data_IF_757383717280
#
_entry.id   IF_757383717280
#
_cell.length_a   1.000
_cell.length_b   1.000
_cell.length_c   1.000
_cell.angle_alpha   90.00
_cell.angle_beta   90.00
_cell.angle_gamma   90.00
#
_symmetry.space_group_name_H-M   'P 1'
#
loop_
_entity.id
_entity.type
_entity.pdbx_description
1 polymer ?
#
# COMPACT_ATOMS: atom_id res chain seq x y z
N UNK A 1 7.34 0.85 49.85
CA UNK A 1 6.90 -0.53 49.02
C UNK A 1 7.47 -0.13 47.20
N UNK A 2 8.24 0.13 46.93
CA UNK A 2 7.86 0.44 45.65
C UNK A 2 7.70 -0.29 44.52
N UNK A 3 6.46 0.51 44.38
CA UNK A 3 5.05 0.38 43.39
C UNK A 3 6.03 -0.29 41.79
N UNK A 4 5.84 -1.52 40.98
CA UNK A 4 6.07 -1.37 40.28
C UNK A 4 5.29 -1.27 39.53
N UNK A 5 5.71 -0.69 38.51
CA UNK A 5 4.94 0.52 36.83
C UNK A 5 3.98 -1.12 36.24
N UNK A 6 2.56 -0.65 36.31
CA UNK A 6 1.45 -1.91 35.69
C UNK A 6 0.88 -0.74 34.58
N UNK A 7 0.89 -1.39 33.36
CA UNK A 7 0.08 -0.69 32.56
C UNK A 7 -0.80 -1.80 31.75
N UNK A 8 -1.78 -1.29 32.16
CA UNK A 8 -3.10 -2.50 30.86
C UNK A 8 -4.24 -2.13 29.97
N UNK A 9 -3.93 -2.24 29.13
CA UNK A 9 -4.72 -2.01 27.58
C UNK A 9 -5.76 -3.10 27.60
N UNK A 10 -7.13 -2.18 27.33
CA UNK A 10 -8.20 -2.91 27.26
C UNK A 10 -8.89 -1.98 25.88
N UNK A 11 -10.34 -2.66 25.32
CA UNK A 11 -10.88 -1.85 24.06
C UNK A 11 -10.80 -0.35 24.77
N UNK A 12 -11.32 0.16 25.82
CA UNK A 12 -11.85 1.34 26.18
C UNK A 12 -10.69 1.95 27.13
N UNK A 13 -9.85 1.94 27.70
CA UNK A 13 -9.14 2.34 28.66
C UNK A 13 -7.90 1.91 28.28
N UNK A 14 -6.89 2.83 28.88
CA UNK A 14 -5.47 2.61 29.14
C UNK A 14 -5.26 2.96 30.54
N UNK A 15 -5.09 2.04 31.73
CA UNK A 15 -4.77 2.07 32.76
C UNK A 15 -3.10 2.03 33.11
N UNK A 16 -2.68 2.93 33.69
CA UNK A 16 -1.45 3.43 34.11
C UNK A 16 -1.52 3.29 35.79
N UNK A 17 -0.89 2.24 36.27
CA UNK A 17 -1.24 2.14 37.93
C UNK A 17 -2.39 2.41 38.30
N UNK A 18 -3.60 1.78 37.68
CA UNK A 18 -5.21 1.71 37.86
C UNK A 18 -5.51 2.91 37.90
N UNK A 19 -4.65 4.11 37.33
CA UNK A 19 -5.24 5.79 36.58
C UNK A 19 -5.47 5.76 35.22
N UNK A 20 -7.24 5.58 34.54
CA UNK A 20 -7.16 5.87 33.31
C UNK A 20 -6.46 6.97 32.61
N UNK A 21 -6.26 6.53 31.42
CA UNK A 21 -5.09 7.72 30.68
C UNK A 21 -5.82 7.23 29.36
N UNK A 22 -6.00 8.91 28.46
CA UNK A 22 -6.88 8.90 27.07
C UNK A 22 -5.65 9.77 26.32
N UNK A 23 -4.88 8.67 25.49
CA UNK A 23 -4.45 9.14 24.41
C UNK A 23 -4.94 10.02 23.27
N UNK A 24 -4.95 11.12 22.51
CA UNK A 24 -3.69 11.81 23.21
C UNK A 24 -3.83 12.83 24.61
N UNK A 25 -2.80 12.80 25.17
CA UNK A 25 -3.10 13.36 26.63
C UNK A 25 -2.12 14.59 26.79
N UNK A 26 -2.65 15.44 28.59
CA UNK A 26 -1.72 15.89 28.81
C UNK A 26 -0.50 15.84 28.84
N UNK A 27 0.34 16.06 28.98
CA UNK A 27 2.10 15.75 29.62
C UNK A 27 2.02 15.82 31.66
N UNK A 28 1.21 16.84 31.81
CA UNK A 28 0.99 16.74 33.64
C UNK A 28 0.16 15.38 33.95
N UNK A 29 -0.90 14.88 33.32
CA UNK A 29 -1.34 13.77 33.58
C UNK A 29 -0.54 13.04 33.86
N UNK A 30 0.66 12.51 33.06
CA UNK A 30 1.57 11.35 33.15
C UNK A 30 2.14 11.84 34.15
N UNK A 31 2.79 13.34 34.25
CA UNK A 31 3.98 13.26 35.15
C UNK A 31 3.23 13.15 36.66
N UNK A 32 2.03 13.57 36.80
CA UNK A 32 1.69 13.08 38.21
C UNK A 32 1.32 11.43 38.20
N UNK A 33 0.91 10.92 37.40
CA UNK A 33 1.36 9.36 37.77
C UNK A 33 2.51 8.65 37.95
N UNK A 34 3.27 9.04 36.96
CA UNK A 34 5.13 8.62 36.75
C UNK A 34 5.95 9.18 37.73
N UNK A 35 5.64 10.62 37.61
CA UNK A 35 6.67 11.71 38.56
C UNK A 35 7.36 12.13 37.10
N UNK A 36 8.73 13.13 37.77
CA UNK A 36 8.83 13.53 36.64
C UNK A 36 9.89 12.85 35.71
N UNK A 37 9.69 13.59 33.99
CA UNK A 37 10.75 12.76 33.48
C UNK A 37 12.17 13.77 33.16
N UNK A 38 13.08 12.54 32.75
CA UNK A 38 13.90 13.20 31.43
C UNK A 38 13.52 14.36 30.11
N UNK A 39 13.81 15.89 29.80
CA UNK A 39 13.07 16.23 28.61
C UNK A 39 14.36 15.97 27.42
N UNK A 40 13.97 15.31 26.32
CA UNK A 40 14.80 15.68 25.18
C UNK A 40 14.14 16.52 24.19
N UNK A 41 14.61 17.06 23.99
CA UNK A 41 13.94 18.52 22.72
C UNK A 41 14.61 18.21 21.59
N UNK A 42 13.95 17.59 20.51
CA UNK A 42 14.41 17.41 18.89
C UNK A 42 14.12 18.31 17.98
N UNK A 43 14.08 18.22 16.44
CA UNK A 43 13.82 19.19 15.72
C UNK A 43 12.41 19.54 15.38
N UNK A 44 11.86 18.11 15.78
CA UNK A 44 10.35 18.15 15.40
C UNK A 44 9.37 17.47 16.26
N UNK A 45 10.51 17.41 17.74
CA UNK A 45 9.64 16.61 18.57
C UNK A 45 10.06 16.65 20.04
N UNK A 46 9.25 16.66 21.14
CA UNK A 46 9.61 16.45 22.57
C UNK A 46 9.32 15.16 22.98
N UNK A 47 10.74 14.62 23.87
CA UNK A 47 10.58 13.35 23.92
C UNK A 47 11.00 13.15 25.75
N UNK A 48 9.60 12.81 26.38
CA UNK A 48 9.64 12.76 27.69
C UNK A 48 10.00 11.23 28.38
N UNK A 49 11.30 11.13 28.82
CA UNK A 49 11.52 9.84 29.50
C UNK A 49 11.46 9.23 30.88
N UNK A 50 11.05 8.46 31.15
CA UNK A 50 11.10 8.13 32.82
C UNK A 50 12.09 6.49 32.92
N UNK A 51 13.40 6.85 32.99
CA UNK A 51 14.51 6.22 32.89
C UNK A 51 14.44 4.89 33.62
N UNK A 52 14.02 5.32 34.51
CA UNK A 52 14.32 3.71 35.87
C UNK A 52 12.72 3.53 35.67
N UNK A 53 11.84 3.49 34.85
CA UNK A 53 10.74 3.03 34.79
C UNK A 53 10.60 1.66 32.64
N UNK A 54 11.76 2.63 32.23
CA UNK A 54 12.16 1.68 31.38
C UNK A 54 10.72 2.37 30.13
N UNK A 55 10.02 3.53 30.01
CA UNK A 55 9.30 4.15 29.17
C UNK A 55 9.73 5.27 28.91
N UNK A 56 9.04 6.07 27.62
CA UNK A 56 9.23 7.22 26.78
C UNK A 56 7.51 7.64 26.15
N UNK A 57 7.43 8.67 26.25
CA UNK A 57 6.37 9.89 26.03
C UNK A 57 6.98 10.65 24.52
N UNK A 58 6.10 10.61 23.39
CA UNK A 58 6.34 11.56 21.97
C UNK A 58 5.46 12.63 22.52
N UNK A 59 5.78 14.31 22.23
CA UNK A 59 4.92 15.30 22.44
C UNK A 59 5.85 16.03 20.97
N UNK A 60 4.65 16.15 20.28
CA UNK A 60 5.08 17.52 18.98
C UNK A 60 4.92 18.89 19.76
N UNK A 61 4.31 19.11 20.72
CA UNK A 61 4.33 20.52 20.96
C UNK A 61 4.78 20.52 22.32
N UNK A 62 5.10 19.88 23.34
CA UNK A 62 5.76 19.78 24.49
C UNK A 62 4.30 19.72 25.63
N UNK A 63 2.90 19.47 25.28
CA UNK A 63 1.90 20.06 26.23
C UNK A 63 1.08 18.73 25.82
N UNK A 64 0.84 17.98 24.94
CA UNK A 64 0.19 17.10 24.19
C UNK A 64 1.09 15.76 23.58
N UNK A 65 0.97 14.74 24.57
CA UNK A 65 1.73 13.63 24.35
C UNK A 65 0.64 12.68 23.88
N UNK A 66 1.14 12.38 22.39
CA UNK A 66 0.84 11.89 21.49
C UNK A 66 0.88 10.34 21.47
N UNK A 67 1.50 9.65 22.12
CA UNK A 67 2.02 8.03 22.04
C UNK A 67 2.96 7.86 23.42
N UNK A 68 2.64 6.39 23.89
CA UNK A 68 3.71 5.98 24.98
C UNK A 68 4.76 5.22 24.13
N UNK A 69 5.74 5.09 24.49
CA UNK A 69 6.68 3.62 23.53
C UNK A 69 7.54 3.00 24.86
N UNK A 70 7.38 1.55 24.67
CA UNK A 70 8.23 0.90 25.76
C UNK A 70 9.22 0.25 24.71
N UNK A 71 10.59 0.33 25.07
CA UNK A 71 11.59 -0.03 24.13
C UNK A 71 11.61 -1.86 25.43
N UNK A 72 12.00 -2.43 24.38
CA UNK A 72 11.66 -3.99 25.04
C UNK A 72 13.00 -4.15 24.73
N UNK A 73 13.77 -4.02 24.28
CA UNK A 73 15.50 -4.25 23.55
C UNK A 73 15.77 -2.95 23.58
N UNK A 74 16.71 -2.75 24.86
CA UNK A 74 17.32 -1.62 24.65
C UNK A 74 17.96 -0.99 23.40
N UNK A 75 17.91 0.41 23.11
CA UNK A 75 18.44 1.40 21.83
C UNK A 75 19.71 1.86 22.70
N UNK A 76 20.36 2.82 21.54
CA UNK A 76 21.37 3.60 22.53
C UNK A 76 20.90 5.02 21.73
N UNK A 77 19.99 5.45 21.64
CA UNK A 77 19.36 7.25 21.59
C UNK A 77 19.80 7.80 22.84
N UNK A 78 20.00 8.74 22.70
CA UNK A 78 20.43 9.74 23.83
C UNK A 78 19.03 10.45 24.60
N UNK A 79 17.91 9.97 23.76
CA UNK A 79 16.63 9.84 24.43
C UNK A 79 16.12 8.37 24.97
N UNK A 80 16.96 7.40 24.84
CA UNK A 80 16.82 5.84 25.08
C UNK A 80 16.38 6.22 26.91
N UNK A 81 15.83 5.41 27.36
CA UNK A 81 15.61 4.48 29.13
C UNK A 81 16.93 4.43 29.05
N UNK A 82 17.35 4.70 30.35
CA UNK A 82 18.87 4.24 30.87
C UNK A 82 18.47 2.90 31.48
N UNK A 83 17.14 2.26 31.91
CA UNK A 83 17.03 1.00 32.36
C UNK A 83 16.18 0.68 31.65
N UNK A 84 16.02 -1.24 31.46
CA UNK A 84 15.00 -1.53 30.79
C UNK A 84 13.70 -1.57 31.11
N UNK A 85 12.74 -2.05 30.44
CA UNK A 85 10.99 -1.65 31.18
C UNK A 85 11.02 -2.77 32.01
N UNK A 86 10.76 -1.92 33.72
CA UNK A 86 10.78 -3.00 34.59
C UNK A 86 9.35 -3.61 35.09
N UNK A 87 8.45 -2.92 34.79
CA UNK A 87 6.97 -3.38 34.76
C UNK A 87 6.02 -4.26 34.28
N UNK A 88 4.70 -4.45 34.08
CA UNK A 88 4.00 -5.37 33.80
C UNK A 88 2.88 -4.55 32.45
N UNK A 89 2.84 -5.32 31.32
CA UNK A 89 2.50 -4.69 30.60
C UNK A 89 1.28 -5.96 29.72
N UNK A 90 0.22 -5.86 29.93
CA UNK A 90 -0.97 -6.64 29.72
C UNK A 90 -1.95 -5.70 28.53
N UNK A 91 -1.90 -6.22 27.31
CA UNK A 91 -2.79 -6.13 26.18
C UNK A 91 -3.73 -6.99 25.77
N UNK A 92 -5.09 -6.30 25.81
CA UNK A 92 -6.62 -7.36 25.53
C UNK A 92 -6.73 -8.38 26.32
N UNK A 93 -5.96 -8.25 27.86
CA UNK A 93 -5.92 -9.61 28.90
C UNK A 93 -4.62 -10.43 28.50
N UNK A 94 -3.78 -10.04 26.88
CA UNK A 94 -2.32 -10.88 27.03
C UNK A 94 -1.53 -10.03 27.57
N UNK A 95 -0.56 -10.75 27.89
CA UNK A 95 0.91 -10.62 28.67
C UNK A 95 1.89 -10.32 27.43
N UNK A 96 2.14 -8.79 27.10
CA UNK A 96 2.82 -8.45 25.76
C UNK A 96 3.75 -9.48 25.14
N UNK A 97 4.27 -10.14 26.20
CA UNK A 97 5.51 -11.27 25.45
C UNK A 97 4.99 -12.36 24.69
N UNK A 98 3.93 -12.53 25.17
CA UNK A 98 2.85 -13.67 24.86
C UNK A 98 1.55 -13.32 23.76
N UNK A 99 1.99 -12.24 23.20
CA UNK A 99 0.85 -11.80 21.99
C UNK A 99 0.57 -13.14 20.96
N UNK A 100 -0.21 -13.50 20.30
CA UNK A 100 -0.49 -13.65 18.88
C UNK A 100 0.23 -12.87 17.55
N UNK A 101 0.93 -13.46 17.08
CA UNK A 101 1.82 -12.09 16.05
C UNK A 101 1.22 -12.57 15.30
N UNK A 102 0.08 -11.49 14.30
CA UNK A 102 -0.41 -11.38 12.95
C UNK A 102 0.36 -10.45 12.38
N UNK A 103 0.86 -10.65 11.34
CA UNK A 103 1.49 -9.94 10.11
C UNK A 103 0.81 -10.09 9.39
N UNK A 104 0.30 -8.38 8.96
CA UNK A 104 -0.03 -8.37 7.69
C UNK A 104 1.13 -9.00 6.53
N UNK A 105 2.32 -8.70 5.89
CA UNK A 105 2.87 -9.37 5.01
C UNK A 105 3.93 -10.11 5.99
N UNK A 106 4.46 -12.02 5.34
CA UNK A 106 5.30 -12.40 6.19
C UNK A 106 6.52 -11.89 6.21
N UNK A 107 7.10 -10.77 5.10
CA UNK A 107 8.19 -10.23 6.00
C UNK A 107 7.96 -8.86 6.83
N UNK A 108 7.03 -8.50 7.21
CA UNK A 108 7.12 -7.83 8.00
C UNK A 108 7.57 -7.67 9.29
N UNK A 109 8.41 -6.84 9.77
CA UNK A 109 9.30 -6.38 11.14
C UNK A 109 8.25 -5.84 12.34
N UNK A 110 6.81 -6.14 12.42
CA UNK A 110 5.82 -5.46 13.28
C UNK A 110 4.44 -5.79 13.01
N UNK A 111 4.10 -6.09 13.84
CA UNK A 111 2.19 -6.00 13.87
C UNK A 111 1.51 -5.11 14.38
N UNK A 112 0.35 -4.84 14.08
CA UNK A 112 -0.69 -3.94 14.71
C UNK A 112 -1.76 -4.52 15.93
N UNK A 113 -1.88 -3.83 16.47
CA UNK A 113 -3.32 -4.42 17.38
C UNK A 113 -4.08 -3.43 17.58
N UNK A 114 -5.48 -2.76 16.84
CA UNK A 114 -6.62 -2.11 17.23
C UNK A 114 -7.21 -2.64 17.85
N UNK A 115 -7.16 -1.63 19.35
CA UNK A 115 -8.09 -1.84 20.72
C UNK A 115 -9.38 -0.73 20.93
N UNK A 116 -10.23 -1.10 20.15
CA UNK A 116 -11.01 0.51 20.27
C UNK A 116 -10.82 1.52 19.94
N UNK A 117 -10.70 2.19 21.28
CA UNK A 117 -10.00 3.60 20.89
C UNK A 117 -8.03 3.86 20.89
N UNK A 118 -7.61 2.65 20.71
CA UNK A 118 -6.14 2.56 20.93
C UNK A 118 -5.73 1.73 19.96
N UNK A 119 -4.35 2.24 18.75
CA UNK A 119 -3.72 1.45 18.14
C UNK A 119 -2.19 0.99 19.15
N UNK A 120 -1.73 0.16 18.63
CA UNK A 120 -0.59 -0.78 19.74
C UNK A 120 0.38 -0.96 18.55
N UNK A 121 0.82 -0.49 18.35
CA UNK A 121 2.27 -0.57 16.83
C UNK A 121 3.53 -1.73 17.72
N UNK A 122 3.78 -3.10 17.18
CA UNK A 122 4.65 -3.52 17.92
C UNK A 122 5.58 -3.97 17.31
N UNK A 123 7.18 -3.34 17.27
CA UNK A 123 8.19 -3.49 16.28
C UNK A 123 8.53 -5.27 16.43
N UNK A 124 9.21 -6.20 16.03
CA UNK A 124 9.70 -7.40 16.11
C UNK A 124 11.23 -7.10 15.98
N UNK A 125 12.07 -8.31 16.65
CA UNK A 125 13.09 -9.08 16.47
C UNK A 125 13.40 -9.87 15.40
N UNK A 126 14.40 -10.61 14.94
CA UNK A 126 14.69 -11.29 13.86
C UNK A 126 14.08 -12.76 13.96
N UNK A 127 13.92 -13.02 15.75
CA UNK A 127 13.35 -13.87 16.07
C UNK A 127 11.99 -13.91 16.77
N UNK A 128 11.26 -12.87 15.81
CA UNK A 128 9.64 -12.67 16.26
C UNK A 128 9.26 -12.49 17.65
N UNK A 129 10.18 -11.64 18.50
CA UNK A 129 9.86 -11.26 19.57
C UNK A 129 9.55 -9.78 19.58
N UNK A 130 8.85 -9.36 20.78
CA UNK A 130 8.63 -7.98 20.58
C UNK A 130 9.85 -6.83 20.80
N UNK A 131 10.29 -6.54 20.65
CA UNK A 131 11.66 -5.27 20.44
C UNK A 131 11.11 -3.94 20.87
N UNK A 132 9.96 -3.76 20.51
CA UNK A 132 9.63 -2.08 20.82
C UNK A 132 8.00 -1.80 20.98
N UNK A 133 7.33 -1.12 22.10
CA UNK A 133 5.69 -1.40 21.56
C UNK A 133 5.61 0.43 22.37
N UNK A 134 4.61 0.75 20.87
CA UNK A 134 4.17 1.83 20.60
C UNK A 134 2.37 1.91 20.67
N UNK A 135 2.17 2.57 21.75
CA UNK A 135 0.44 3.09 22.25
C UNK A 135 0.22 4.43 21.69
N UNK A 136 -0.35 4.32 20.78
CA UNK A 136 -1.47 5.69 19.95
C UNK A 136 -2.65 5.64 20.32
N UNK A 137 -3.05 6.86 20.26
CA UNK A 137 -4.64 7.00 19.55
C UNK A 137 -5.20 6.35 18.27
N UNK A 138 -5.92 5.05 18.61
CA UNK A 138 -6.99 4.75 17.22
C UNK A 138 -6.89 5.76 16.23
N UNK A 139 -6.08 6.13 14.52
CA UNK A 139 -7.21 6.46 13.80
C UNK A 139 -7.27 5.60 13.03
N UNK A 140 -8.99 5.74 12.86
CA UNK A 140 -9.70 5.09 11.48
C UNK A 140 -8.57 5.69 10.39
N UNK A 141 -8.17 4.62 9.25
CA UNK A 141 -7.40 5.22 7.62
C UNK A 141 -8.95 6.12 7.25
N UNK A 142 -8.54 7.29 6.35
CA UNK A 142 -9.69 7.84 5.60
C UNK A 142 -10.51 6.65 4.98
N UNK A 143 -11.54 6.90 4.73
CA UNK A 143 -12.79 6.00 3.96
C UNK A 143 -12.03 5.73 2.36
N UNK A 144 -12.06 4.93 1.97
CA UNK A 144 -11.82 5.08 1.12
C UNK A 144 -13.03 5.61 -0.51
N UNK A 145 -12.41 7.05 -1.07
CA UNK A 145 -13.19 7.41 -1.87
C UNK A 145 -13.93 6.58 -2.73
N UNK A 146 -15.20 6.73 -3.28
CA UNK A 146 -15.56 6.02 -4.58
C UNK A 146 -15.08 4.53 -4.48
N UNK A 147 -15.66 3.25 -3.64
CA UNK A 147 -15.85 1.64 -3.84
C UNK A 147 -16.08 1.15 -4.94
N UNK A 148 -16.74 1.65 -5.73
CA UNK A 148 -17.07 1.45 -7.23
C UNK A 148 -16.38 2.07 -8.33
N UNK A 149 -15.20 3.10 -7.74
CA UNK A 149 -14.44 3.13 -8.71
C UNK A 149 -13.91 2.19 -10.21
N UNK A 150 -13.47 1.53 -9.61
CA UNK A 150 -12.97 -0.16 -10.93
C UNK A 150 -14.34 -0.86 -11.31
N UNK A 151 -15.07 -0.59 -10.81
CA UNK A 151 -16.49 -1.25 -11.09
C UNK A 151 -16.79 -1.17 -12.55
N UNK A 152 -16.78 -2.06 -13.60
CA UNK A 152 -17.25 -2.40 -14.47
C UNK A 152 -17.89 -1.00 -15.21
N UNK A 153 -18.05 -0.75 -16.44
CA UNK A 153 -18.74 -0.07 -17.13
C UNK A 153 -19.16 -0.31 -18.46
N UNK A 154 -20.10 -0.43 -18.84
CA UNK A 154 -20.81 -0.58 -20.22
C UNK A 154 -19.91 0.55 -20.92
N UNK A 155 -19.69 0.38 -22.49
CA UNK A 155 -19.59 1.10 -23.63
C UNK A 155 -20.95 2.08 -23.48
N UNK A 156 -20.86 3.13 -23.96
CA UNK A 156 -22.04 4.08 -24.13
C UNK A 156 -22.67 3.77 -25.67
N UNK A 157 -22.30 3.46 -26.90
CA UNK A 157 -22.34 2.84 -28.22
C UNK A 157 -21.79 2.14 -28.26
N UNK A 158 -21.51 1.35 -29.31
CA UNK A 158 -21.15 0.13 -30.02
C UNK A 158 -19.61 -0.26 -29.41
N UNK A 159 -19.73 -1.20 -28.91
CA UNK A 159 -18.06 -1.75 -28.12
C UNK A 159 -17.39 -1.95 -29.51
N UNK A 160 -16.03 -1.79 -29.33
CA UNK A 160 -14.80 -2.13 -30.03
C UNK A 160 -14.54 -3.80 -29.43
N UNK A 161 -14.39 -4.60 -31.15
CA UNK A 161 -14.33 -6.25 -30.78
C UNK A 161 -12.43 -6.28 -31.09
N UNK A 162 -11.99 -7.06 -29.68
CA UNK A 162 -10.42 -7.01 -30.04
C UNK A 162 -10.65 -8.93 -30.07
N UNK A 163 -9.44 -9.00 -31.31
CA UNK A 163 -9.46 -10.62 -31.70
C UNK A 163 -7.89 -10.96 -30.77
N UNK A 164 -6.89 -10.05 -30.80
CA UNK A 164 -5.78 -10.12 -29.77
C UNK A 164 -6.29 -8.79 -28.11
N UNK A 165 -5.55 -9.65 -27.31
CA UNK A 165 -5.55 -8.89 -26.09
C UNK A 165 -5.16 -7.97 -25.94
N UNK A 166 -3.49 -8.40 -26.34
CA UNK A 166 -2.51 -7.46 -26.26
C UNK A 166 -2.58 -5.99 -27.09
N UNK A 167 -3.13 -6.49 -28.47
CA UNK A 167 -3.79 -4.99 -28.82
C UNK A 167 -4.66 -4.16 -28.53
N UNK A 168 -5.69 -4.80 -27.98
CA UNK A 168 -6.87 -4.20 -26.77
C UNK A 168 -5.95 -3.17 -25.57
N UNK A 169 -4.52 -3.63 -24.87
CA UNK A 169 -3.73 -3.22 -24.00
C UNK A 169 -3.09 -2.27 -24.58
N UNK A 170 -2.98 -1.87 -25.97
CA UNK A 170 -2.19 -0.95 -26.16
C UNK A 170 -3.26 0.27 -26.97
N UNK A 171 -4.38 -0.24 -27.19
CA UNK A 171 -5.40 0.82 -27.45
C UNK A 171 -5.87 1.34 -25.94
N UNK A 172 -6.14 0.39 -24.60
CA UNK A 172 -5.78 1.20 -23.42
C UNK A 172 -5.11 2.25 -23.36
N UNK A 173 -3.56 1.46 -23.30
CA UNK A 173 -2.63 2.78 -22.86
C UNK A 173 -2.40 4.20 -23.64
N UNK A 174 -3.35 3.96 -24.77
CA UNK A 174 -3.49 5.43 -25.63
C UNK A 174 -4.22 6.04 -25.14
N UNK A 175 -5.92 5.28 -25.03
CA UNK A 175 -6.77 5.93 -24.57
C UNK A 175 -7.05 6.36 -22.87
N UNK A 176 -5.80 5.49 -22.73
CA UNK A 176 -6.74 5.56 -20.95
C UNK A 176 -5.43 6.15 -20.05
N UNK A 177 -3.84 6.66 -20.87
CA UNK A 177 -2.94 6.94 -19.82
C UNK A 177 -2.42 7.89 -20.86
N UNK A 178 -2.31 7.80 -21.94
CA UNK A 178 -1.70 8.93 -23.15
C UNK A 178 -2.44 10.17 -23.08
N UNK A 179 -3.73 10.20 -23.72
CA UNK A 179 -5.15 10.93 -23.93
C UNK A 179 -5.83 11.31 -23.11
N UNK A 180 -6.17 10.24 -22.25
CA UNK A 180 -6.94 10.58 -20.51
C UNK A 180 -8.26 10.66 -20.90
N UNK A 181 -8.75 9.95 -21.52
CA UNK A 181 -10.06 9.82 -22.61
C UNK A 181 -10.90 8.31 -21.58
N UNK A 182 -10.13 7.41 -21.45
CA UNK A 182 -10.92 6.07 -20.57
C UNK A 182 -11.21 6.49 -18.92
N UNK A 183 -11.82 6.36 -18.59
CA UNK A 183 -11.99 6.81 -17.16
C UNK A 183 -12.73 5.95 -16.53
N UNK A 184 -12.08 5.71 -15.00
CA UNK A 184 -10.90 6.08 -14.42
C UNK A 184 -9.52 5.63 -14.94
N UNK A 185 -8.73 6.51 -14.99
CA UNK A 185 -7.31 5.53 -15.02
C UNK A 185 -7.29 5.06 -13.84
N UNK A 186 -7.00 3.86 -14.16
CA UNK A 186 -6.56 2.67 -13.38
C UNK A 186 -5.48 2.58 -12.91
N UNK A 187 -5.26 2.17 -11.54
CA UNK A 187 -4.08 2.33 -10.83
C UNK A 187 -4.21 0.92 -9.97
N UNK A 188 -3.28 0.01 -10.06
CA UNK A 188 -2.74 -1.27 -9.20
C UNK A 188 -3.29 -1.19 -7.98
N UNK A 189 -2.13 -0.34 -7.67
CA UNK A 189 -2.71 0.03 -5.89
C UNK A 189 -3.21 0.61 -5.04
N UNK A 190 -4.35 1.39 -6.24
CA UNK A 190 -5.86 1.99 -5.55
C UNK A 190 -6.78 0.92 -5.94
N UNK A 191 -6.67 -0.51 -6.73
CA UNK A 191 -7.67 -1.75 -6.82
C UNK A 191 -7.28 -2.28 -6.48
N UNK A 192 -6.20 -3.09 -5.40
CA UNK A 192 -6.00 -3.73 -4.80
C UNK A 192 -6.36 -3.41 -3.52
N UNK A 193 -6.32 -2.04 -2.99
CA UNK A 193 -7.32 -1.53 -1.86
C UNK A 193 -8.68 -1.67 -1.25
N UNK A 194 -9.49 -1.81 -2.90
CA UNK A 194 -10.61 -1.78 -3.03
C UNK A 194 -11.09 -3.20 -3.41
N UNK A 195 -9.87 -4.24 -3.84
CA UNK A 195 -10.47 -5.46 -3.87
C UNK A 195 -10.65 -6.58 -3.19
N UNK A 196 -12.32 -6.96 -2.73
CA UNK A 196 -12.75 -7.57 -1.22
C UNK A 196 -13.09 -8.93 -1.19
N UNK A 197 -12.84 -9.75 -2.81
CA UNK A 197 -13.34 -11.06 -2.66
C UNK A 197 -11.30 -11.71 -2.06
N UNK A 198 -10.86 -11.43 -2.34
CA UNK A 198 -9.50 -11.71 -1.76
C UNK A 198 -8.23 -10.57 -1.18
N UNK A 199 -7.10 -10.91 -0.46
CA UNK A 199 -6.25 -9.51 -0.15
C UNK A 199 -5.20 -10.04 -1.75
N UNK A 200 -4.94 -9.07 -2.28
CA UNK A 200 -3.73 -9.49 -3.51
C UNK A 200 -2.47 -8.71 -2.50
N UNK A 201 -1.36 -9.02 -2.51
CA UNK A 201 -0.24 -8.67 -2.21
C UNK A 201 0.81 -8.51 -3.63
N UNK A 202 0.86 -7.03 -4.00
CA UNK A 202 2.05 -6.36 -4.97
C UNK A 202 3.15 -7.47 -4.62
N UNK A 203 3.28 -7.22 -3.44
CA UNK A 203 5.16 -7.21 -3.29
C UNK A 203 5.10 -8.71 -3.55
N UNK A 204 4.52 -9.88 -3.24
CA UNK A 204 4.30 -11.42 -3.32
C UNK A 204 4.37 -11.50 -4.95
N UNK A 205 3.05 -10.88 -5.28
CA UNK A 205 2.44 -11.24 -6.55
C UNK A 205 2.77 -10.33 -7.97
N UNK A 206 3.39 -9.69 -7.60
CA UNK A 206 3.69 -8.19 -8.64
C UNK A 206 5.39 -8.95 -9.70
N UNK A 207 5.50 -10.07 -9.37
CA UNK A 207 6.21 -11.11 -10.37
C UNK A 207 5.62 -11.79 -11.08
N UNK A 208 4.46 -11.53 -10.91
CA UNK A 208 3.82 -12.57 -12.37
C UNK A 208 2.55 -11.32 -12.87
N UNK A 209 1.97 -12.14 -14.16
CA UNK A 209 0.18 -11.25 -14.62
C UNK A 209 -0.79 -11.41 -12.70
N UNK A 210 -1.03 -10.41 -12.39
CA UNK A 210 -2.26 -10.26 -11.79
C UNK A 210 -3.42 -10.46 -12.52
N UNK A 211 -4.19 -11.81 -11.93
CA UNK A 211 -5.12 -12.68 -12.80
C UNK A 211 -6.21 -11.18 -13.13
N UNK A 212 -6.59 -10.83 -11.61
CA UNK A 212 -7.81 -10.14 -11.23
C UNK A 212 -7.70 -8.41 -12.38
N UNK A 213 -6.55 -7.63 -12.12
CA UNK A 213 -6.26 -6.76 -13.00
C UNK A 213 -6.65 -7.25 -14.65
N UNK A 214 -5.52 -8.60 -14.82
CA UNK A 214 -5.85 -8.84 -16.32
C UNK A 214 -7.54 -8.98 -16.77
N UNK A 215 -8.20 -9.74 -16.24
CA UNK A 215 -9.35 -9.90 -15.95
C UNK A 215 -10.23 -8.58 -15.93
N UNK A 216 -10.19 -7.74 -15.10
CA UNK A 216 -10.08 -6.25 -15.22
C UNK A 216 -10.13 -5.82 -16.78
N UNK A 217 -9.03 -5.54 -17.49
CA UNK A 217 -8.77 -5.37 -18.65
C UNK A 217 -9.40 -5.83 -19.75
N UNK A 218 -9.46 -7.31 -19.45
CA UNK A 218 -10.39 -8.25 -21.18
C UNK A 218 -11.64 -7.81 -20.84
N UNK A 219 -12.59 -7.37 -19.40
CA UNK A 219 -13.90 -6.94 -19.50
C UNK A 219 -14.16 -5.93 -19.94
N UNK A 220 -12.73 -4.88 -19.64
CA UNK A 220 -13.20 -3.04 -19.94
C UNK A 220 -14.05 -2.75 -21.48
N UNK A 221 -15.32 -2.67 -21.75
CA UNK A 221 -15.28 -2.43 -22.83
C UNK A 221 -15.25 -0.67 -22.89
N UNK A 222 -14.95 -0.93 -24.64
CA UNK A 222 -14.16 1.09 -25.25
C UNK A 222 -15.59 0.68 -26.25
N UNK A 223 -16.01 2.17 -26.25
CA UNK A 223 -16.65 2.84 -27.16
C UNK A 223 -15.90 3.02 -28.35
N UNK A 224 -16.92 2.68 -29.81
CA UNK A 224 -15.75 2.32 -30.96
C UNK A 224 -15.74 4.11 -31.93
N UNK A 225 -16.61 4.57 -31.05
CA UNK A 225 -16.09 6.21 -31.39
C UNK A 225 -14.43 6.48 -31.33
N UNK A 226 -13.71 6.22 -30.42
CA UNK A 226 -12.98 6.37 -29.99
C UNK A 226 -11.33 5.81 -31.00
N UNK A 227 -12.10 5.08 -31.84
CA UNK A 227 -10.94 4.15 -33.23
C UNK A 227 -10.29 4.91 -33.57
N UNK A 228 -11.26 6.10 -34.38
CA UNK A 228 -10.45 7.54 -35.13
C UNK A 228 -9.73 7.84 -34.44
N UNK A 229 -9.46 8.07 -32.84
CA UNK A 229 -8.34 9.19 -32.44
C UNK A 229 -7.21 8.37 -32.86
N UNK A 230 -6.90 6.92 -32.52
CA UNK A 230 -6.31 6.23 -32.72
C UNK A 230 -5.04 6.39 -33.93
N UNK A 231 -4.14 7.39 -33.84
CA UNK A 231 -3.01 7.74 -34.92
C UNK A 231 -1.59 6.73 -34.83
N UNK A 232 -1.51 6.21 -33.76
CA UNK A 232 0.21 5.79 -33.30
C UNK A 232 -0.60 4.77 -32.21
N UNK A 233 0.22 3.35 -32.02
CA UNK A 233 0.38 2.19 -31.29
C UNK A 233 1.95 1.90 -30.98
N UNK A 234 2.10 2.41 -29.59
CA UNK A 234 3.70 2.44 -28.98
C UNK A 234 4.04 1.04 -27.89
N UNK A 235 4.38 -0.29 -28.25
CA UNK A 235 5.00 -1.00 -27.04
C UNK A 235 5.95 -0.44 -26.51
N UNK A 236 6.00 -0.22 -25.27
CA UNK A 236 7.00 0.23 -24.38
C UNK A 236 7.14 -0.50 -23.33
N UNK A 237 8.31 -1.56 -22.96
CA UNK A 237 8.38 -1.88 -21.49
C UNK A 237 7.64 -1.15 -20.34
N UNK A 238 8.27 0.35 -20.33
CA UNK A 238 7.70 0.83 -19.19
C UNK A 238 6.17 1.44 -19.38
N UNK A 239 5.24 1.19 -20.67
CA UNK A 239 3.87 1.23 -20.52
C UNK A 239 3.07 0.83 -19.12
N UNK A 240 2.53 2.01 -18.44
CA UNK A 240 1.82 2.08 -17.40
C UNK A 240 0.97 0.73 -17.58
N UNK A 241 0.20 0.73 -18.54
CA UNK A 241 -0.99 -0.72 -18.88
C UNK A 241 0.11 -2.07 -18.29
N UNK A 242 1.07 -2.45 -18.60
CA UNK A 242 2.06 -3.37 -18.28
C UNK A 242 2.07 -3.14 -16.99
N UNK A 243 3.17 -2.46 -16.57
CA UNK A 243 2.88 -1.99 -15.10
C UNK A 243 1.82 -2.53 -14.14
N UNK A 244 0.69 -2.15 -14.73
CA UNK A 244 -0.41 -2.53 -14.13
C UNK A 244 -1.03 -4.30 -13.68
N UNK A 245 -0.73 -4.30 -14.89
CA UNK A 245 -1.07 -5.74 -15.03
C UNK A 245 -0.02 -6.82 -14.32
N UNK A 246 1.19 -6.55 -14.54
CA UNK A 246 2.57 -7.05 -13.68
C UNK A 246 2.89 -6.38 -13.26
N UNK A 247 3.33 -5.49 -12.61
CA UNK A 247 3.69 -4.64 -11.70
C UNK A 247 5.36 -4.40 -11.53
N UNK A 248 5.97 -5.65 -11.71
CA UNK A 248 7.40 -5.95 -11.66
C UNK A 248 8.45 -6.44 -12.79
N UNK A 249 7.58 -6.18 -14.12
CA UNK A 249 7.78 -6.90 -15.12
C UNK A 249 9.33 -6.56 -15.92
N UNK A 250 10.10 -7.28 -15.77
CA UNK A 250 10.97 -6.59 -16.66
C UNK A 250 11.17 -5.99 -17.87
N UNK A 251 10.42 -6.70 -18.66
CA UNK A 251 10.30 -6.64 -19.96
C UNK A 251 11.14 -7.89 -21.01
N UNK A 252 11.24 -8.79 -19.90
CA UNK A 252 12.37 -9.79 -20.83
C UNK A 252 11.61 -10.52 -21.23
N UNK A 253 10.05 -10.94 -21.32
CA UNK A 253 9.57 -11.66 -21.69
C UNK A 253 8.28 -11.53 -22.78
N UNK A 254 7.86 -12.31 -23.71
CA UNK A 254 6.87 -11.92 -24.79
C UNK A 254 5.16 -11.86 -24.24
N UNK A 255 4.80 -11.99 -23.09
CA UNK A 255 3.76 -11.36 -22.53
C UNK A 255 2.66 -10.72 -22.93
N UNK A 256 3.31 -9.82 -23.51
CA UNK A 256 2.48 -8.48 -24.21
C UNK A 256 2.73 -8.81 -25.44
N UNK A 257 3.56 -9.45 -26.09
CA UNK A 257 3.27 -9.37 -28.06
C UNK A 257 2.54 -9.45 -28.42
N UNK A 258 1.82 -8.47 -29.64
CA UNK A 258 0.74 -8.53 -30.41
C UNK A 258 1.01 -9.77 -30.99
N UNK A 259 0.15 -10.77 -31.27
CA UNK A 259 0.17 -11.89 -32.01
C UNK A 259 -0.72 -12.44 -33.19
N UNK A 260 -2.06 -11.46 -33.13
CA UNK A 260 -2.84 -11.19 -34.32
C UNK A 260 -3.11 -9.77 -34.67
N UNK A 261 -2.51 -9.32 -35.76
CA UNK A 261 -3.19 -7.66 -36.42
C UNK A 261 -4.12 -7.48 -37.13
N UNK A 262 -5.29 -8.32 -36.96
CA UNK A 262 -6.52 -8.33 -37.73
C UNK A 262 -7.23 -6.80 -36.89
N UNK A 263 -7.01 -6.83 -35.76
CA UNK A 263 -7.64 -5.68 -35.04
C UNK A 263 -7.42 -4.19 -35.90
N UNK A 264 -6.32 -4.08 -36.42
CA UNK A 264 -5.71 -2.51 -37.32
C UNK A 264 -6.66 -2.60 -38.20
N UNK A 265 -7.85 -3.37 -38.68
CA UNK A 265 -8.33 -2.83 -40.10
C UNK A 265 -9.81 -1.99 -39.38
N UNK A 266 -10.01 -1.56 -37.58
CA UNK A 266 -10.88 -0.90 -36.95
C UNK A 266 -10.38 0.27 -37.14
N UNK A 267 -9.19 0.85 -37.38
CA UNK A 267 -8.67 2.10 -36.82
C UNK A 267 -8.22 2.92 -37.67
N UNK A 268 -9.15 3.11 -38.97
CA UNK A 268 -8.60 3.93 -40.23
C UNK A 268 -7.78 5.37 -40.12
N UNK A 269 -7.64 5.80 -39.19
CA UNK A 269 -6.75 6.65 -38.59
C UNK A 269 -5.44 6.30 -38.36
N UNK A 270 -4.80 4.89 -37.46
CA UNK A 270 -3.18 4.89 -37.58
C UNK A 270 -2.74 4.85 -38.59
N UNK A 271 -1.32 5.42 -38.40
CA UNK A 271 -0.31 5.07 -39.20
C UNK A 271 1.12 4.75 -39.00
N UNK A 272 1.01 4.56 -37.76
CA UNK A 272 2.50 3.84 -37.05
C UNK A 272 2.47 2.74 -36.38
N UNK A 273 3.04 1.46 -36.07
CA UNK A 273 2.95 0.85 -34.82
C UNK A 273 4.68 0.57 -34.19
N UNK A 274 4.69 1.09 -33.57
CA UNK A 274 6.15 0.42 -32.27
C UNK A 274 5.56 -1.02 -31.87
N UNK A 275 6.33 -1.77 -32.16
CA UNK A 275 6.20 -3.06 -31.67
C UNK A 275 7.44 -3.54 -30.67
N UNK A 276 6.70 -4.75 -29.81
CA UNK A 276 8.15 -5.33 -28.92
C UNK A 276 8.86 -6.36 -29.89
N UNK A 277 9.61 -6.91 -29.76
CA UNK A 277 10.79 -7.65 -30.86
C UNK A 277 9.66 -9.29 -31.03
N UNK A 278 9.67 -9.23 -31.96
CA UNK A 278 8.81 -10.88 -32.56
C UNK A 278 9.55 -11.84 -33.84
N UNK A 279 10.00 -12.95 -33.47
CA UNK A 279 10.69 -13.94 -34.57
C UNK A 279 9.95 -13.43 -35.76
N UNK A 280 8.66 -13.21 -35.70
CA UNK A 280 8.39 -12.97 -37.18
C UNK A 280 7.77 -11.81 -37.74
N UNK A 281 9.30 -10.61 -37.20
CA UNK A 281 8.99 -9.31 -37.54
C UNK A 281 8.68 -8.58 -38.74
N UNK A 282 9.94 -9.93 -39.74
CA UNK A 282 9.76 -9.11 -41.36
C UNK A 282 8.31 -9.21 -41.19
N UNK A 283 7.72 -10.66 -41.17
CA UNK A 283 6.00 -10.92 -41.64
C UNK A 283 4.73 -9.92 -41.37
N UNK A 284 5.13 -9.75 -40.22
CA UNK A 284 4.55 -8.18 -39.38
C UNK A 284 4.71 -7.26 -40.30
N UNK A 285 6.10 -6.92 -40.49
CA UNK A 285 6.13 -5.78 -41.09
C UNK A 285 5.28 -5.36 -42.71
N UNK A 286 5.82 -6.46 -42.95
CA UNK A 286 5.09 -6.77 -44.61
C UNK A 286 3.74 -6.74 -44.66
N UNK A 287 2.81 -7.30 -43.53
CA UNK A 287 1.24 -7.37 -43.19
C UNK A 287 0.75 -5.73 -43.09
N UNK A 288 1.67 -5.61 -41.94
CA UNK A 288 0.79 -4.21 -41.73
C UNK A 288 1.24 -2.86 -42.54
N UNK A 289 2.41 -2.95 -43.24
CA UNK A 289 3.03 -2.23 -44.42
C UNK A 289 1.43 -2.13 -45.67
N UNK A 290 1.63 -3.46 -46.13
CA UNK A 290 0.75 -3.69 -46.89
C UNK A 290 -1.16 -3.19 -46.50
N UNK A 291 -1.16 -2.21 -45.47
CA UNK A 291 -2.20 -1.60 -45.14
C UNK A 291 -1.64 -0.14 -44.73
N UNK A 292 -1.17 0.11 -45.39
CA UNK A 292 -0.39 1.71 -45.26
C UNK A 292 0.17 2.06 -43.69
N UNK A 293 0.67 1.28 -42.92
CA UNK A 293 1.03 1.10 -41.53
C UNK A 293 2.66 1.20 -41.33
N UNK A 294 3.28 2.39 -40.80
CA UNK A 294 4.91 2.11 -40.48
C UNK A 294 5.12 1.46 -39.32
N UNK A 295 6.36 0.89 -39.67
CA UNK A 295 6.38 -0.39 -38.17
C UNK A 295 8.08 -0.19 -37.86
N UNK A 296 8.06 -0.12 -36.53
CA UNK A 296 9.66 -0.07 -36.03
C UNK A 296 9.77 -0.74 -35.21
#
# INVERSE_FOLDING_TARGET
>A
MQTTLDITLTRDEILINKNAVKLPTSINILTDILGPARLSKKKYNQIYTWDALGLLAYSKNGKIVEGINIPIVSNTYDFSPTQNFSGTLTIDGHDYRKLPIVKEKKRDRHFKIELGAHSVFISLTDEDSSRDIDITAFTPPPPVEDPDRYKFKKAEGEKMAFVDFNFKLCVVQELMYMRDILKPRFDVYEFVERYKERQIDIEEEGYDIIPEVRAYFDKLEIDNKYADIITTIEQDGGNDIYMHIFPFWTGETDDFNIQVFTDVDQFKNLKSMTLFYDKNEKAIQQELKAKDIEVS
#
